data_IF_575265100309
#
_entry.id   IF_575265100309
#
_cell.length_a   1.000
_cell.length_b   1.000
_cell.length_c   1.000
_cell.angle_alpha   90.00
_cell.angle_beta   90.00
_cell.angle_gamma   90.00
#
_symmetry.space_group_name_H-M   'P 1'
#
loop_
_entity.id
_entity.type
_entity.pdbx_description
1 polymer ?
#
# COMPACT_ATOMS: atom_id res chain seq x y z
N UNK A 1 19.63 15.51 8.12
CA UNK A 1 18.87 14.43 6.88
C UNK A 1 17.67 13.84 6.90
N UNK A 2 17.23 14.94 6.94
CA UNK A 2 15.93 15.12 6.91
C UNK A 2 14.72 15.14 5.50
N UNK A 3 15.45 15.61 4.35
CA UNK A 3 15.07 15.05 3.09
C UNK A 3 14.98 14.02 2.63
N UNK A 4 15.70 12.92 2.95
CA UNK A 4 15.44 11.36 3.07
C UNK A 4 14.64 10.88 3.41
N UNK A 5 14.50 11.62 5.30
CA UNK A 5 13.06 10.63 5.66
C UNK A 5 11.94 11.36 5.21
N UNK A 6 11.48 12.93 4.53
CA UNK A 6 10.04 12.98 3.90
C UNK A 6 10.30 12.37 2.29
N UNK A 7 11.24 11.80 1.63
CA UNK A 7 11.20 10.67 0.95
C UNK A 7 10.81 9.52 0.74
N UNK A 8 11.40 8.76 1.89
CA UNK A 8 10.64 8.17 2.72
C UNK A 8 9.19 7.83 2.83
N UNK A 9 8.90 8.89 3.29
CA UNK A 9 6.96 8.86 4.03
C UNK A 9 6.94 8.50 2.39
N UNK A 10 7.12 10.09 1.64
CA UNK A 10 6.47 10.06 0.05
C UNK A 10 6.07 8.97 -0.23
N UNK A 11 7.24 8.14 -0.23
CA UNK A 11 7.50 6.89 -0.61
C UNK A 11 6.41 5.80 -0.04
N UNK A 12 6.36 5.80 1.05
CA UNK A 12 5.11 5.28 1.84
C UNK A 12 3.87 5.41 1.17
N UNK A 13 3.25 6.70 1.30
CA UNK A 13 2.28 7.47 0.92
C UNK A 13 1.63 6.88 0.12
N UNK A 14 2.46 6.84 -1.44
CA UNK A 14 2.75 6.01 -2.58
C UNK A 14 2.02 4.95 -2.90
N UNK A 15 2.95 4.42 -1.58
CA UNK A 15 2.19 2.51 -2.13
C UNK A 15 1.27 2.55 -0.95
N UNK A 16 0.49 3.24 -0.21
CA UNK A 16 -0.72 2.97 0.13
C UNK A 16 -1.46 3.66 -0.48
N UNK A 17 -1.68 4.87 -1.10
CA UNK A 17 -2.45 5.54 -2.29
C UNK A 17 -2.46 4.23 -3.09
N UNK A 18 -1.53 3.91 -4.14
CA UNK A 18 -1.39 2.53 -4.53
C UNK A 18 -2.19 1.47 -4.54
N UNK A 19 -2.04 0.70 -3.24
CA UNK A 19 -2.64 -0.42 -2.98
C UNK A 19 -4.38 0.33 -2.65
N UNK A 20 -4.84 0.91 -1.69
CA UNK A 20 -5.88 1.48 -1.69
C UNK A 20 -6.78 2.03 -2.95
N UNK A 21 -6.44 2.76 -3.95
CA UNK A 21 -7.01 3.29 -4.72
C UNK A 21 -7.35 1.47 -5.91
N UNK A 22 -6.00 0.78 -5.86
CA UNK A 22 -6.38 -0.17 -6.57
C UNK A 22 -7.66 -0.80 -6.23
N UNK A 23 -7.88 -1.08 -4.83
CA UNK A 23 -9.15 -1.81 -4.72
C UNK A 23 -10.75 -1.28 -5.56
N UNK A 24 -10.67 -0.02 -5.53
CA UNK A 24 -11.46 0.53 -6.53
C UNK A 24 -11.56 0.52 -8.06
N UNK A 25 -10.15 0.93 -7.98
CA UNK A 25 -9.85 1.34 -9.47
C UNK A 25 -10.10 -0.39 -10.19
N UNK A 26 -9.73 -1.58 -9.56
CA UNK A 26 -9.70 -2.65 -10.44
C UNK A 26 -11.16 -3.13 -10.77
N UNK A 27 -12.29 -2.60 -10.24
CA UNK A 27 -13.73 -3.60 -10.43
C UNK A 27 -14.10 -2.03 -11.57
N UNK A 28 -13.89 -0.54 -10.83
CA UNK A 28 -14.68 0.27 -11.90
C UNK A 28 -13.77 0.19 -13.11
N UNK A 29 -12.62 0.27 -13.36
CA UNK A 29 -11.86 -0.11 -14.71
C UNK A 29 -12.48 -1.26 -15.52
N UNK A 30 -12.44 -2.14 -14.95
CA UNK A 30 -12.93 -3.10 -15.42
C UNK A 30 -14.43 -3.49 -16.15
N UNK A 31 -15.03 -2.95 -15.46
CA UNK A 31 -16.89 -2.45 -15.69
C UNK A 31 -16.51 -1.36 -16.63
N UNK A 32 -15.19 0.14 -16.71
CA UNK A 32 -15.53 1.39 -17.54
C UNK A 32 -14.59 0.29 -18.71
N UNK A 33 -14.01 -0.44 -19.22
CA UNK A 33 -13.44 -1.37 -19.99
C UNK A 33 -11.56 -0.46 -20.28
N UNK A 34 -11.36 0.18 -18.90
CA UNK A 34 -10.12 0.42 -19.39
C UNK A 34 -8.72 -0.54 -19.39
N UNK A 35 -8.37 -0.75 -20.08
CA UNK A 35 -6.69 -2.06 -20.77
C UNK A 35 -5.82 -1.28 -20.01
N UNK A 36 -5.67 -0.34 -19.26
CA UNK A 36 -4.69 -0.01 -18.52
C UNK A 36 -4.99 -0.96 -17.09
N UNK A 37 -6.46 -1.02 -16.72
CA UNK A 37 -6.42 -1.91 -15.48
C UNK A 37 -6.82 -3.16 -15.48
N UNK A 38 -6.50 -3.50 -16.47
CA UNK A 38 -6.92 -5.25 -16.57
C UNK A 38 -5.39 -5.93 -17.28
N UNK A 39 -4.11 -4.79 -16.82
CA UNK A 39 -2.80 -5.23 -17.07
C UNK A 39 -2.22 -6.07 -16.16
N UNK A 40 -1.71 -7.28 -16.61
CA UNK A 40 -1.13 -7.87 -15.22
C UNK A 40 -0.08 -7.49 -14.52
N UNK A 41 0.72 -6.53 -15.36
CA UNK A 41 1.42 -6.80 -14.48
C UNK A 41 1.13 -5.61 -13.26
N UNK A 42 0.34 -4.49 -13.79
CA UNK A 42 -0.01 -3.85 -12.40
C UNK A 42 -1.03 -4.88 -11.35
N UNK A 43 -2.01 -5.71 -11.86
CA UNK A 43 -2.20 -6.77 -11.20
C UNK A 43 -1.45 -7.51 -10.30
N UNK A 44 -0.17 -7.83 -10.50
CA UNK A 44 0.53 -8.49 -9.84
C UNK A 44 1.41 -7.70 -8.92
N UNK A 45 1.41 -6.23 -8.77
CA UNK A 45 2.36 -5.56 -8.40
C UNK A 45 1.37 -5.16 -7.12
N UNK A 46 0.38 -4.70 -7.42
CA UNK A 46 -0.56 -4.68 -6.41
C UNK A 46 -1.05 -5.92 -5.27
N UNK A 47 -1.02 -6.91 -5.94
CA UNK A 47 -1.21 -8.53 -5.10
C UNK A 47 -0.08 -8.62 -4.55
N UNK A 48 1.23 -8.15 -4.98
CA UNK A 48 2.48 -8.26 -4.69
C UNK A 48 2.27 -8.01 -3.35
N UNK A 49 2.09 -6.34 -3.32
CA UNK A 49 2.33 -5.45 -1.95
C UNK A 49 1.14 -5.42 -1.18
N UNK A 50 -0.11 -5.91 -1.46
CA UNK A 50 -0.78 -6.78 -0.57
C UNK A 50 -0.08 -7.89 0.20
N UNK A 51 0.22 -9.17 -0.25
CA UNK A 51 0.95 -10.13 0.30
C UNK A 51 2.02 -9.70 1.36
N UNK A 52 3.06 -8.75 0.81
CA UNK A 52 3.96 -7.88 1.65
C UNK A 52 3.68 -7.57 2.99
N UNK A 53 2.73 -6.34 2.61
CA UNK A 53 2.29 -5.81 3.95
C UNK A 53 1.02 -6.73 4.77
N UNK A 54 0.95 -7.78 4.13
CA UNK A 54 0.21 -8.83 5.15
C UNK A 54 1.15 -9.18 6.05
N UNK A 55 2.60 -9.84 5.40
CA UNK A 55 3.11 -10.49 5.67
C UNK A 55 4.38 -10.22 6.58
N UNK A 56 4.32 -8.68 6.31
CA UNK A 56 4.95 -7.89 7.51
C UNK A 56 4.21 -7.95 8.99
N UNK A 57 2.95 -7.25 8.88
CA UNK A 57 1.62 -7.75 9.91
C UNK A 57 1.75 -8.85 10.65
N UNK A 58 1.87 -10.26 9.88
CA UNK A 58 1.97 -11.00 10.47
C UNK A 58 3.60 -11.80 11.37
N UNK A 59 4.04 -11.28 10.35
CA UNK A 59 5.13 -11.41 11.27
C UNK A 59 5.71 -10.51 12.72
N UNK A 60 4.80 -9.16 12.71
CA UNK A 60 4.43 -8.46 13.94
C UNK A 60 5.56 -7.60 13.72
N UNK A 61 6.28 -7.38 12.38
CA UNK A 61 7.37 -6.23 12.02
C UNK A 61 6.58 -5.11 11.69
N UNK A 62 6.77 -4.14 12.26
CA UNK A 62 6.67 -2.57 11.64
C UNK A 62 7.09 -2.46 10.77
N UNK A 63 6.45 -1.90 9.56
CA UNK A 63 6.56 -1.61 7.92
C UNK A 63 8.00 -1.12 8.41
N UNK A 64 9.04 -1.58 7.14
CA UNK A 64 10.35 -1.13 6.93
C UNK A 64 10.76 0.03 6.75
N UNK A 65 9.77 0.76 5.72
CA UNK A 65 9.82 2.23 5.49
C UNK A 65 9.81 3.04 7.16
N UNK A 66 8.36 2.86 7.61
CA UNK A 66 8.19 3.16 9.47
C UNK A 66 9.78 3.18 9.89
N UNK A 67 10.12 2.04 9.91
CA UNK A 67 11.36 1.82 10.76
C UNK A 67 13.02 2.63 10.15
N UNK A 68 12.93 2.32 8.80
CA UNK A 68 13.35 3.54 7.92
C UNK A 68 13.36 5.27 8.50
N UNK A 69 11.94 5.40 8.13
CA UNK A 69 11.87 6.71 8.29
C UNK A 69 12.35 7.21 9.44
N UNK A 70 11.97 6.43 10.70
CA UNK A 70 12.66 6.78 12.53
C UNK A 70 13.90 6.44 12.63
N UNK A 71 14.58 5.50 12.05
CA UNK A 71 16.16 5.81 11.81
C UNK A 71 17.01 6.91 11.13
N UNK A 72 15.98 7.29 10.13
CA UNK A 72 16.34 8.65 9.14
C UNK A 72 16.50 10.15 10.02
N UNK A 73 14.77 9.68 10.35
CA UNK A 73 14.85 11.12 11.54
C UNK A 73 15.32 11.45 13.02
N UNK A 74 16.04 10.03 13.74
CA UNK A 74 16.77 10.35 14.80
C UNK A 74 15.83 11.73 15.78
N UNK A 75 16.27 11.77 16.97
CA UNK A 75 15.77 12.52 18.51
C UNK A 75 15.43 14.20 17.67
N UNK A 76 15.45 13.91 16.43
CA UNK A 76 15.03 15.60 15.95
C UNK A 76 13.39 15.66 15.19
N UNK A 77 12.47 15.80 15.95
CA UNK A 77 11.36 15.66 15.31
C UNK A 77 10.76 16.94 14.67
N UNK A 78 11.66 17.64 13.30
CA UNK A 78 11.15 18.28 12.81
C UNK A 78 10.62 18.02 11.45
N UNK A 79 9.19 17.82 11.62
CA UNK A 79 8.68 17.38 11.05
C UNK A 79 8.08 18.68 10.05
N UNK A 80 7.99 18.75 8.56
CA UNK A 80 7.57 19.93 7.65
C UNK A 80 6.26 19.62 7.85
N UNK A 81 5.35 20.30 7.57
CA UNK A 81 4.00 20.60 7.35
C UNK A 81 3.29 19.60 6.58
N UNK A 82 3.88 19.21 5.72
CA UNK A 82 3.95 17.98 5.09
C UNK A 82 3.82 16.44 5.68
N UNK A 83 5.07 16.40 5.99
CA UNK A 83 5.29 15.63 7.11
C UNK A 83 4.41 14.65 7.93
N UNK A 84 3.67 15.95 8.66
CA UNK A 84 3.18 15.89 9.70
C UNK A 84 1.54 15.39 9.67
N UNK A 85 1.03 16.27 8.26
CA UNK A 85 -0.53 15.69 7.94
C UNK A 85 -0.20 14.21 7.28
N UNK A 86 0.61 13.48 6.65
CA UNK A 86 1.03 12.36 5.57
C UNK A 86 0.79 11.19 6.86
N UNK A 87 2.24 11.93 8.28
CA UNK A 87 1.88 10.92 9.15
C UNK A 87 0.87 10.82 10.30
N UNK A 88 0.11 11.46 10.23
CA UNK A 88 -1.47 11.12 10.86
C UNK A 88 -2.42 10.70 10.41
N UNK A 89 -1.90 10.74 8.47
CA UNK A 89 -2.96 9.60 7.72
C UNK A 89 -2.38 8.35 7.67
N UNK A 90 -1.36 8.07 7.32
CA UNK A 90 -0.79 7.16 7.89
C UNK A 90 -0.95 6.08 8.79
N UNK A 91 0.09 6.57 10.03
CA UNK A 91 0.07 5.65 11.12
C UNK A 91 -0.97 5.91 12.40
N UNK A 92 -1.79 5.26 12.44
CA UNK A 92 -2.95 4.73 13.02
C UNK A 92 -2.82 4.13 14.02
N UNK A 93 -2.47 4.89 15.44
CA UNK A 93 -2.51 3.78 16.70
C UNK A 93 -3.75 2.73 17.61
N UNK A 94 -3.64 1.86 16.18
CA UNK A 94 -4.52 0.64 16.52
C UNK A 94 -3.68 -0.67 16.63
N UNK A 95 -4.42 -1.56 17.42
CA UNK A 95 -4.10 -2.94 17.62
C UNK A 95 -3.25 -3.50 16.34
N UNK A 96 -2.30 -4.11 16.62
CA UNK A 96 -1.58 -4.67 15.19
C UNK A 96 -2.49 -6.01 14.68
N UNK A 97 -2.95 -6.63 15.55
CA UNK A 97 -3.90 -7.62 14.95
C UNK A 97 -5.06 -7.19 14.17
N UNK A 98 -6.07 -6.03 14.21
CA UNK A 98 -6.71 -5.13 13.53
C UNK A 98 -6.52 -4.71 12.04
N UNK A 99 -5.37 -4.53 12.15
CA UNK A 99 -4.59 -4.73 10.72
C UNK A 99 -4.47 -5.95 9.96
N UNK A 100 -3.72 -6.75 10.88
CA UNK A 100 -3.36 -7.95 10.40
C UNK A 100 -4.98 -9.07 9.88
N UNK A 101 -6.48 -8.60 10.54
CA UNK A 101 -7.65 -8.95 9.85
C UNK A 101 -8.10 -8.34 8.98
N UNK A 102 -7.79 -6.92 9.03
CA UNK A 102 -7.78 -6.32 8.56
C UNK A 102 -7.38 -6.46 6.73
N UNK A 103 -5.93 -6.66 6.53
CA UNK A 103 -5.12 -7.34 5.45
C UNK A 103 -5.30 -8.62 4.48
N UNK A 104 -5.43 -9.20 5.93
CA UNK A 104 -6.07 -10.52 5.44
C UNK A 104 -7.56 -10.49 4.31
N UNK A 105 -8.45 -9.54 5.07
CA UNK A 105 -9.15 -9.34 3.92
C UNK A 105 -9.21 -8.64 2.75
N UNK A 106 -8.38 -7.65 2.76
CA UNK A 106 -8.25 -7.21 1.18
C UNK A 106 -7.37 -7.72 0.62
N UNK A 107 -6.32 -8.87 1.09
CA UNK A 107 -5.85 -10.48 0.60
C UNK A 107 -6.71 -10.91 0.05
N UNK A 108 -7.68 -11.06 0.64
CA UNK A 108 -8.94 -12.03 0.12
C UNK A 108 -9.80 -11.62 -0.90
N UNK A 109 -9.99 -10.61 -1.17
CA UNK A 109 -10.91 -9.58 -1.75
C UNK A 109 -9.27 -9.52 -2.95
N UNK A 110 -8.75 -9.11 -2.88
CA UNK A 110 -7.70 -8.75 -4.41
C UNK A 110 -7.66 -10.18 -5.20
N UNK A 111 -7.51 -11.47 -4.35
CA UNK A 111 -7.44 -12.98 -5.27
C UNK A 111 -8.92 -13.22 -5.28
N UNK A 112 -10.01 -12.76 -4.91
CA UNK A 112 -11.16 -12.58 -5.22
C UNK A 112 -11.41 -12.18 -6.79
N UNK A 113 -10.98 -10.96 -7.26
CA UNK A 113 -10.85 -9.61 -8.12
C UNK A 113 -10.30 -10.49 -9.27
N UNK A 114 -9.64 -11.14 -8.61
CA UNK A 114 -8.41 -11.99 -9.56
C UNK A 114 -9.23 -13.08 -10.45
N UNK A 115 -10.22 -13.19 -10.02
CA UNK A 115 -10.96 -14.68 -10.05
C UNK A 115 -12.16 -14.00 -10.99
N UNK A 116 -12.96 -12.80 -10.34
CA UNK A 116 -14.02 -12.89 -10.83
C UNK A 116 -13.55 -11.87 -12.28
N UNK A 117 -12.61 -10.94 -12.32
CA UNK A 117 -11.85 -10.00 -13.13
C UNK A 117 -11.16 -10.13 -14.10
N UNK A 118 -10.27 -11.56 -14.35
CA UNK A 118 -9.30 -12.11 -14.87
C UNK A 118 -8.65 -10.58 -15.54
N UNK A 119 -7.36 -10.45 -15.41
CA UNK A 119 -6.73 -10.03 -16.15
C UNK A 119 -6.99 -10.30 -17.86
N UNK A 120 -7.07 -9.14 -18.35
CA UNK A 120 -6.97 -9.45 -20.08
C UNK A 120 -5.46 -9.63 -20.98
N UNK A 121 -5.25 -10.26 -21.57
CA UNK A 121 -4.02 -10.84 -21.80
C UNK A 121 -3.81 -9.45 -22.74
N UNK A 122 -2.06 -8.87 -22.76
CA UNK A 122 -1.95 -7.49 -23.46
C UNK A 122 -1.80 -8.32 -25.04
N UNK A 123 -3.08 -7.55 -26.04
CA UNK A 123 -2.87 -7.98 -26.97
C UNK A 123 -1.75 -7.54 -27.85
N UNK A 124 -1.05 -8.42 -28.37
CA UNK A 124 0.61 -8.51 -29.18
C UNK A 124 0.38 -7.77 -29.93
#
# INVERSE_FOLDING_TARGET
>A
MLIFADIVLVIHFCIVTFITSGFFLIPIGYIANWDWTSNVKLRISHCGMMVFVTLETLLGITCPLTSLENILRGSIQSESFIGYWVQQLIYWDLPTHIFFILYCIFLGWTLLMWRIFPPKKPCP
#
